data_IF_567790721725
#
_entry.id   IF_567790721725
#
_cell.length_a   1.000
_cell.length_b   1.000
_cell.length_c   1.000
_cell.angle_alpha   90.00
_cell.angle_beta   90.00
_cell.angle_gamma   90.00
#
_symmetry.space_group_name_H-M   'P 1'
#
loop_
_entity.id
_entity.type
_entity.pdbx_description
1 polymer ?
#
# COMPACT_ATOMS: atom_id res chain seq x y z
N UNK A 1 1.41 -11.21 27.89
CA UNK A 1 2.46 -12.10 27.97
C UNK A 1 3.11 -12.65 29.21
N UNK A 2 3.26 -13.58 30.59
CA UNK A 2 4.33 -13.28 31.33
C UNK A 2 5.48 -13.97 30.68
N UNK A 3 6.29 -12.87 30.99
CA UNK A 3 7.66 -13.19 31.08
C UNK A 3 8.35 -12.75 29.61
N UNK A 4 7.86 -12.20 28.80
CA UNK A 4 8.21 -11.07 28.22
C UNK A 4 8.46 -10.17 27.92
N UNK A 5 9.89 -9.63 27.73
CA UNK A 5 10.51 -8.37 27.85
C UNK A 5 10.04 -7.45 26.74
N UNK A 6 9.97 -8.12 25.58
CA UNK A 6 9.59 -7.13 24.04
C UNK A 6 8.06 -7.63 23.33
N UNK A 7 7.15 -6.72 23.37
CA UNK A 7 6.08 -6.96 22.49
C UNK A 7 6.30 -6.89 20.99
N UNK A 8 5.01 -6.88 20.71
CA UNK A 8 5.05 -7.10 18.59
C UNK A 8 5.20 -5.57 18.19
N UNK A 9 4.64 -4.48 19.28
CA UNK A 9 4.73 -2.65 18.86
C UNK A 9 6.20 -2.50 18.94
N UNK A 10 7.40 -3.63 19.46
CA UNK A 10 8.78 -2.73 19.72
C UNK A 10 9.36 -3.22 18.21
N UNK A 11 9.26 -3.41 17.84
CA UNK A 11 9.52 -3.47 16.26
C UNK A 11 11.17 -4.28 16.45
N UNK A 12 11.15 -4.82 17.37
CA UNK A 12 12.53 -5.77 17.47
C UNK A 12 12.27 -7.36 16.76
N UNK A 13 13.21 -8.13 16.44
CA UNK A 13 13.36 -9.51 16.23
C UNK A 13 12.55 -10.07 17.17
N UNK A 14 13.15 -10.09 18.41
CA UNK A 14 12.39 -10.20 20.01
C UNK A 14 10.95 -10.36 20.15
N UNK A 15 10.26 -9.25 19.44
CA UNK A 15 9.16 -8.89 20.18
C UNK A 15 8.24 -9.43 18.77
N UNK A 16 8.65 -9.50 17.92
CA UNK A 16 7.62 -10.89 16.38
C UNK A 16 7.99 -12.05 16.54
N UNK A 17 9.39 -12.45 17.48
CA UNK A 17 9.41 -13.90 16.97
C UNK A 17 8.51 -14.92 18.33
N UNK A 18 7.47 -15.23 17.60
CA UNK A 18 6.26 -15.64 18.04
C UNK A 18 5.67 -16.64 17.61
N UNK A 19 5.36 -18.00 18.56
CA UNK A 19 5.07 -19.20 18.06
C UNK A 19 4.01 -18.87 16.69
N UNK A 20 3.69 -19.63 16.01
CA UNK A 20 2.88 -19.97 15.06
C UNK A 20 1.23 -20.35 15.18
N UNK A 21 0.50 -19.42 15.25
CA UNK A 21 -0.92 -19.81 15.91
C UNK A 21 -1.64 -20.97 15.29
N UNK A 22 -1.26 -21.44 13.50
CA UNK A 22 -2.19 -22.52 13.19
C UNK A 22 -1.06 -22.86 12.34
N UNK A 23 -1.25 -23.73 11.26
CA UNK A 23 -0.07 -24.50 10.46
C UNK A 23 -0.07 -23.66 9.54
N UNK A 24 0.88 -23.33 8.67
CA UNK A 24 1.32 -22.35 7.16
C UNK A 24 0.02 -22.64 6.40
N UNK A 25 -0.30 -22.19 5.97
CA UNK A 25 -1.50 -22.23 4.75
C UNK A 25 -2.69 -22.64 4.89
N UNK A 26 -3.12 -22.98 6.39
CA UNK A 26 -4.55 -23.13 6.81
C UNK A 26 -6.07 -22.36 7.47
N UNK A 27 -5.13 -20.66 7.59
CA UNK A 27 -6.13 -19.91 8.18
C UNK A 27 -4.88 -18.47 7.65
N UNK A 28 -5.69 -17.60 7.83
CA UNK A 28 -5.04 -15.81 7.84
C UNK A 28 -5.22 -15.17 9.16
N UNK A 29 -4.15 -14.73 9.41
CA UNK A 29 -4.47 -13.27 10.45
C UNK A 29 -3.10 -12.20 10.15
N UNK A 30 -3.45 -11.18 10.45
CA UNK A 30 -2.39 -10.18 10.55
C UNK A 30 -0.95 -10.09 11.43
N UNK A 31 0.08 -10.09 10.72
CA UNK A 31 1.10 -10.20 12.04
C UNK A 31 1.83 -9.74 11.04
N UNK A 32 3.34 -10.07 11.88
CA UNK A 32 5.03 -10.03 11.37
C UNK A 32 5.16 -10.63 9.58
N UNK A 33 4.71 -11.04 8.84
CA UNK A 33 4.87 -11.80 7.99
C UNK A 33 5.94 -11.23 7.14
N UNK A 34 5.66 -9.71 7.04
CA UNK A 34 6.46 -8.65 6.47
C UNK A 34 7.67 -8.81 6.79
N UNK A 35 7.76 -8.32 8.18
CA UNK A 35 8.97 -8.13 8.59
C UNK A 35 9.92 -9.29 8.64
N UNK A 36 9.59 -10.71 8.31
CA UNK A 36 10.30 -11.93 8.32
C UNK A 36 10.80 -11.56 6.60
N UNK A 37 9.94 -11.29 5.65
CA UNK A 37 10.56 -11.31 4.39
C UNK A 37 11.35 -10.16 4.31
N UNK A 38 11.15 -8.78 5.02
CA UNK A 38 12.58 -7.96 5.25
C UNK A 38 13.56 -8.84 5.58
N UNK A 39 13.53 -9.86 6.55
CA UNK A 39 14.81 -10.15 7.02
C UNK A 39 15.47 -11.13 5.68
N UNK A 40 15.09 -12.06 5.22
CA UNK A 40 14.99 -12.58 4.01
C UNK A 40 15.57 -11.91 2.86
N UNK A 41 15.51 -11.38 2.52
CA UNK A 41 15.64 -10.25 1.52
C UNK A 41 17.23 -9.62 2.82
N UNK A 42 17.27 -9.50 3.64
CA UNK A 42 18.60 -8.86 4.01
C UNK A 42 19.78 -9.94 3.58
N UNK A 43 19.27 -11.17 4.38
CA UNK A 43 20.09 -12.05 4.26
C UNK A 43 20.68 -12.74 2.77
N UNK A 44 19.43 -12.61 2.25
CA UNK A 44 19.58 -13.33 0.84
C UNK A 44 21.05 -12.27 0.46
N UNK A 45 20.52 -10.93 -0.14
CA UNK A 45 21.20 -9.72 -0.60
C UNK A 45 22.53 -9.15 0.25
N UNK A 46 22.95 -9.11 1.39
CA UNK A 46 23.91 -8.97 2.41
C UNK A 46 23.81 -7.17 2.85
N UNK A 47 22.65 -6.79 2.42
CA UNK A 47 22.78 -5.52 2.08
C UNK A 47 21.25 -5.15 3.65
N UNK A 48 21.51 -4.20 4.33
CA UNK A 48 20.38 -3.64 5.04
C UNK A 48 19.06 -3.22 4.03
N UNK A 49 17.71 -3.76 4.34
CA UNK A 49 16.78 -3.32 3.66
C UNK A 49 16.61 -1.54 3.41
N UNK A 50 17.52 -1.18 4.19
CA UNK A 50 17.39 0.24 4.04
C UNK A 50 17.99 0.48 2.98
N UNK A 51 19.11 0.20 2.85
CA UNK A 51 20.29 0.32 1.74
C UNK A 51 19.54 -0.38 0.56
N UNK A 52 19.32 -1.43 0.68
CA UNK A 52 18.67 -2.34 -0.65
C UNK A 52 17.34 -1.61 -1.22
N UNK A 53 16.07 -0.76 -0.50
CA UNK A 53 15.26 -0.23 -0.22
C UNK A 53 15.32 1.05 -1.55
N UNK A 54 16.33 1.77 -0.59
CA UNK A 54 17.12 3.26 -0.97
C UNK A 54 17.87 3.14 -2.94
N UNK A 55 18.37 1.78 -3.00
CA UNK A 55 18.86 1.37 -4.31
C UNK A 55 18.00 1.20 -5.37
N UNK A 56 16.84 0.52 -4.95
CA UNK A 56 15.88 -0.22 -5.83
C UNK A 56 14.50 0.49 -5.63
N UNK A 57 14.57 1.43 -4.85
CA UNK A 57 13.14 1.77 -5.08
C UNK A 57 12.99 3.26 -4.94
N UNK A 58 13.76 3.64 -3.73
CA UNK A 58 13.56 5.09 -3.64
C UNK A 58 14.39 6.08 -4.39
N UNK A 59 15.58 5.42 -4.79
CA UNK A 59 16.44 6.64 -5.86
C UNK A 59 16.29 6.48 -7.28
N UNK A 60 16.02 5.52 -7.55
CA UNK A 60 15.21 5.26 -8.95
C UNK A 60 13.78 5.53 -9.41
N UNK A 61 13.38 5.99 -8.31
CA UNK A 61 11.97 6.92 -8.23
C UNK A 61 11.66 8.59 -7.74
N UNK A 62 13.11 8.40 -7.32
CA UNK A 62 12.92 10.16 -6.87
C UNK A 62 12.62 10.65 -5.33
N UNK A 63 12.52 9.74 -4.65
CA UNK A 63 11.84 9.37 -3.19
C UNK A 63 12.88 9.53 -2.15
N UNK A 64 13.06 10.92 -2.36
CA UNK A 64 14.07 12.22 -1.53
C UNK A 64 13.66 11.94 -0.12
N UNK A 65 12.81 11.94 0.28
CA UNK A 65 11.94 12.20 1.55
C UNK A 65 11.32 10.47 2.33
N UNK A 66 12.24 9.53 1.33
CA UNK A 66 11.61 8.49 2.15
C UNK A 66 12.51 7.77 2.44
N UNK A 67 12.66 7.26 3.80
CA UNK A 67 13.83 6.25 4.30
C UNK A 67 13.42 5.27 5.22
N UNK A 68 14.38 4.44 6.08
CA UNK A 68 14.21 3.81 7.40
C UNK A 68 15.20 4.47 8.15
N UNK A 69 14.66 4.44 9.51
CA UNK A 69 15.20 5.30 10.66
C UNK A 69 16.50 4.03 11.06
N UNK A 70 18.18 4.49 10.56
CA UNK A 70 19.00 3.14 10.96
C UNK A 70 18.80 3.17 12.88
N UNK A 71 18.49 3.49 13.26
CA UNK A 71 18.07 2.76 15.01
C UNK A 71 17.15 2.60 15.22
N UNK A 72 15.87 2.59 14.64
CA UNK A 72 14.72 2.22 14.75
C UNK A 72 13.58 1.27 13.66
N UNK A 73 14.15 1.18 12.89
CA UNK A 73 13.93 -0.03 11.19
C UNK A 73 12.56 0.81 11.05
N UNK A 74 11.70 1.96 12.02
CA UNK A 74 10.99 2.56 11.20
C UNK A 74 10.49 3.22 10.00
N UNK A 75 10.10 2.96 9.02
CA UNK A 75 9.67 3.35 7.41
C UNK A 75 8.99 5.02 7.29
N UNK A 76 9.52 5.72 6.67
CA UNK A 76 8.49 7.30 6.63
C UNK A 76 8.78 7.75 5.05
N UNK A 77 7.86 8.23 4.95
CA UNK A 77 8.07 8.71 3.76
C UNK A 77 6.61 10.29 3.63
N UNK A 78 7.00 11.03 2.68
CA UNK A 78 5.63 12.10 2.48
C UNK A 78 5.04 11.56 1.19
N UNK A 79 3.62 11.89 1.49
CA UNK A 79 2.23 11.48 -0.02
C UNK A 79 2.90 11.83 -0.97
N UNK A 80 3.92 13.08 -1.32
CA UNK A 80 4.60 13.07 -2.22
C UNK A 80 5.25 12.04 -2.84
N UNK A 81 6.28 11.51 -2.34
CA UNK A 81 6.94 10.35 -2.33
C UNK A 81 6.27 9.18 -2.71
N UNK A 82 5.67 8.87 -1.66
CA UNK A 82 4.34 7.71 -1.83
C UNK A 82 3.53 7.56 -2.69
N UNK A 83 3.46 8.90 -3.24
CA UNK A 83 2.47 8.35 -5.04
C UNK A 83 3.48 7.85 -5.86
N UNK A 84 4.58 8.42 -6.12
CA UNK A 84 5.62 7.94 -7.34
C UNK A 84 5.72 6.66 -7.07
N UNK A 85 5.94 6.24 -6.01
CA UNK A 85 6.07 4.24 -5.57
C UNK A 85 4.17 3.63 -6.23
N UNK A 86 3.38 4.40 -6.04
CA UNK A 86 1.95 3.34 -6.32
C UNK A 86 1.84 3.71 -7.69
N UNK A 87 2.17 5.30 -8.33
CA UNK A 87 2.41 5.84 -10.31
C UNK A 87 3.27 4.60 -10.76
N UNK A 88 4.66 3.97 -9.85
CA UNK A 88 5.58 3.11 -10.53
C UNK A 88 5.08 1.78 -10.75
N UNK A 89 4.23 1.41 -9.52
CA UNK A 89 3.37 -0.05 -9.69
C UNK A 89 2.34 -0.19 -10.93
N UNK A 90 1.19 1.00 -11.13
CA UNK A 90 0.52 0.88 -11.63
C UNK A 90 0.73 1.22 -12.92
N UNK A 91 1.89 2.11 -13.50
CA UNK A 91 3.03 2.18 -15.02
C UNK A 91 3.07 0.22 -15.12
N UNK A 92 4.02 0.06 -13.98
CA UNK A 92 4.22 -1.59 -14.14
C UNK A 92 3.46 -2.78 -14.77
N UNK A 93 2.05 -2.42 -14.39
CA UNK A 93 1.01 -3.19 -14.70
C UNK A 93 0.40 -2.96 -15.87
N UNK A 94 0.51 -1.92 -16.61
CA UNK A 94 1.10 -1.47 -18.12
C UNK A 94 1.98 -2.12 -18.51
N UNK A 95 3.05 -2.92 -18.21
CA UNK A 95 4.39 -2.90 -19.23
C UNK A 95 5.08 -1.64 -18.89
N UNK A 96 4.98 -0.61 -18.78
CA UNK A 96 6.02 0.29 -18.67
C UNK A 96 7.13 0.90 -17.38
N UNK A 97 7.72 1.41 -17.38
CA UNK A 97 8.44 1.43 -15.99
C UNK A 97 10.02 0.52 -16.20
N UNK A 98 10.39 0.70 -14.87
CA UNK A 98 11.62 -0.50 -14.42
C UNK A 98 11.35 -1.24 -12.92
N UNK A 99 10.69 -0.54 -12.42
CA UNK A 99 10.46 -0.93 -10.78
C UNK A 99 10.01 -2.43 -10.32
N UNK A 100 8.69 -2.80 -11.56
CA UNK A 100 8.75 -4.22 -11.60
C UNK A 100 8.22 -4.85 -13.11
N UNK A 101 8.24 -5.90 -13.78
CA UNK A 101 7.57 -6.56 -14.56
C UNK A 101 6.66 -6.37 -14.26
N UNK A 102 5.34 -6.63 -15.67
CA UNK A 102 3.84 -6.26 -15.90
C UNK A 102 3.36 -7.86 -15.00
N UNK A 103 4.03 -9.16 -15.21
CA UNK A 103 3.74 -10.16 -14.35
C UNK A 103 3.92 -9.90 -13.25
N UNK A 104 5.06 -9.88 -12.39
CA UNK A 104 4.58 -9.23 -11.12
C UNK A 104 3.54 -8.66 -10.44
N UNK A 105 3.35 -7.36 -11.33
CA UNK A 105 2.09 -6.29 -10.51
C UNK A 105 1.04 -7.26 -11.14
N UNK A 106 0.67 -8.09 -11.88
CA UNK A 106 -0.59 -9.26 -12.23
C UNK A 106 -0.52 -10.32 -11.33
N UNK A 107 0.28 -10.53 -10.37
CA UNK A 107 0.49 -11.55 -9.58
C UNK A 107 0.03 -11.07 -8.13
N UNK A 108 0.78 -9.59 -8.30
CA UNK A 108 0.79 -8.95 -6.68
C UNK A 108 -1.18 -8.41 -6.68
N UNK A 109 -1.47 -8.84 -7.77
CA UNK A 109 -3.29 -8.27 -8.06
C UNK A 109 -4.36 -9.55 -8.12
N UNK A 110 -3.66 -10.92 -7.69
CA UNK A 110 -4.54 -12.42 -8.04
C UNK A 110 -4.49 -12.13 -6.80
N UNK A 111 -6.02 -12.97 -6.46
CA UNK A 111 -6.41 -13.31 -5.15
C UNK A 111 -5.81 -14.23 -4.43
N UNK A 112 -5.26 -14.53 -3.48
CA UNK A 112 -4.18 -15.58 -2.93
C UNK A 112 -4.84 -16.09 -1.99
N UNK A 113 -5.83 -16.10 -1.56
CA UNK A 113 -6.84 -16.63 -0.30
C UNK A 113 -7.54 -17.73 -0.41
N UNK A 114 -8.03 -18.96 -0.24
CA UNK A 114 -9.16 -18.95 -0.07
C UNK A 114 -10.48 -18.83 0.54
N UNK A 115 -11.51 -19.58 0.55
CA UNK A 115 -12.51 -19.02 0.56
C UNK A 115 -12.81 -19.03 2.38
N UNK A 116 -12.27 -19.92 3.08
CA UNK A 116 -12.15 -20.24 4.47
C UNK A 116 -11.10 -18.81 5.00
N UNK A 117 -10.12 -18.79 4.25
CA UNK A 117 -8.83 -17.75 4.54
C UNK A 117 -9.59 -16.78 4.15
N UNK A 118 -10.07 -16.14 3.24
CA UNK A 118 -10.71 -14.71 3.22
C UNK A 118 -11.77 -14.58 4.44
N UNK A 119 -12.80 -15.36 4.58
CA UNK A 119 -13.64 -15.36 5.97
C UNK A 119 -12.67 -14.94 6.93
N UNK A 120 -11.77 -15.59 7.83
CA UNK A 120 -10.91 -15.02 8.69
C UNK A 120 -10.43 -13.82 8.83
N UNK A 121 -9.96 -13.59 7.45
CA UNK A 121 -9.23 -12.20 7.25
C UNK A 121 -10.40 -11.01 7.24
N UNK A 122 -11.53 -11.06 6.88
CA UNK A 122 -12.50 -10.20 7.05
C UNK A 122 -13.02 -9.93 8.52
N UNK A 123 -13.80 -10.96 8.88
CA UNK A 123 -13.80 -11.18 10.85
C UNK A 123 -12.47 -10.14 11.36
N UNK A 124 -11.34 -10.93 11.02
CA UNK A 124 -10.47 -10.26 11.92
C UNK A 124 -9.93 -8.77 11.46
N UNK A 125 -10.01 -8.21 10.09
CA UNK A 125 -10.03 -6.55 9.74
C UNK A 125 -11.11 -6.13 10.64
N UNK A 126 -12.17 -6.33 11.23
CA UNK A 126 -13.16 -6.32 11.71
C UNK A 126 -13.31 -4.32 11.90
N UNK A 127 -13.52 -3.85 10.00
CA UNK A 127 -13.70 -2.51 10.10
C UNK A 127 -12.79 -1.34 9.53
N UNK A 128 -11.28 -2.04 9.91
CA UNK A 128 -10.30 -1.24 10.03
C UNK A 128 -9.53 -0.64 8.60
N UNK A 129 -10.17 -1.17 7.03
CA UNK A 129 -9.72 -1.28 5.94
C UNK A 129 -11.73 -0.30 5.73
N UNK A 130 -11.80 1.00 4.78
CA UNK A 130 -12.20 1.47 4.39
C UNK A 130 -13.45 0.73 3.28
N UNK A 131 -14.83 0.41 3.22
CA UNK A 131 -15.79 -0.46 3.05
C UNK A 131 -16.00 -1.43 2.83
N UNK A 132 -15.41 -1.97 4.02
CA UNK A 132 -15.15 -3.09 4.39
C UNK A 132 -16.95 -3.58 4.37
N UNK A 133 -17.93 -4.84 3.93
CA UNK A 133 -18.94 -5.30 4.05
C UNK A 133 -19.88 -4.84 2.33
N UNK A 134 -19.65 -4.42 1.77
CA UNK A 134 -19.71 -3.31 0.59
C UNK A 134 -19.88 -4.13 -0.51
N UNK A 135 -18.84 -5.36 -0.45
CA UNK A 135 -18.23 -5.93 -1.39
C UNK A 135 -17.30 -7.34 -0.37
N UNK A 136 -17.22 -8.80 -0.72
CA UNK A 136 -16.15 -9.70 -0.91
C UNK A 136 -15.00 -8.68 -1.04
N UNK A 137 -13.93 -9.23 0.08
CA UNK A 137 -12.32 -8.77 0.03
C UNK A 137 -11.42 -10.48 -0.27
N UNK A 138 -10.76 -10.46 -0.79
CA UNK A 138 -9.71 -11.40 -0.60
C UNK A 138 -8.47 -10.73 -0.44
N UNK A 139 -7.45 -11.05 -0.54
CA UNK A 139 -5.66 -10.66 -0.20
C UNK A 139 -4.56 -11.06 -1.02
N UNK A 140 -4.08 -9.86 -1.95
CA UNK A 140 -3.04 -9.94 -3.05
C UNK A 140 -1.89 -9.66 -2.16
N UNK A 141 -0.72 -9.41 -3.21
CA UNK A 141 0.56 -9.30 -2.39
C UNK A 141 0.19 -8.04 -1.67
N UNK A 142 0.52 -7.56 -0.88
CA UNK A 142 0.58 -6.29 -0.28
C UNK A 142 -0.11 -5.77 0.86
N UNK A 143 -2.05 -6.28 -0.21
CA UNK A 143 -3.14 -5.89 1.11
C UNK A 143 -4.51 -6.48 0.01
N UNK A 144 -5.79 -5.83 0.74
CA UNK A 144 -6.91 -6.28 0.21
C UNK A 144 -7.44 -5.81 -1.41
N UNK A 145 -7.66 -7.05 -1.99
CA UNK A 145 -8.59 -6.73 -3.01
C UNK A 145 -10.21 -6.84 -2.59
N UNK A 146 -10.54 -5.98 -3.56
CA UNK A 146 -12.12 -5.83 -3.61
C UNK A 146 -12.42 -7.11 -4.66
N UNK A 147 -13.33 -7.92 -4.30
CA UNK A 147 -14.02 -8.97 -5.41
C UNK A 147 -15.07 -8.47 -5.92
N UNK A 148 -15.51 -7.49 -5.75
CA UNK A 148 -16.84 -6.75 -6.59
C UNK A 148 -16.30 -5.47 -6.49
N UNK A 149 -17.74 -4.85 -6.96
CA UNK A 149 -17.69 -3.32 -8.00
C UNK A 149 -18.26 -2.38 -6.65
N UNK A 150 -18.03 -0.95 -6.08
CA UNK A 150 -18.64 -0.50 -5.37
C UNK A 150 -19.18 0.74 -6.30
N UNK A 151 -20.70 1.14 -6.61
CA UNK A 151 -20.72 2.36 -7.38
C UNK A 151 -20.18 3.67 -6.94
N UNK A 152 -19.85 4.26 -7.81
CA UNK A 152 -19.15 5.54 -7.79
C UNK A 152 -17.89 5.40 -6.91
N UNK A 153 -17.46 4.59 -6.22
CA UNK A 153 -16.50 4.04 -5.95
C UNK A 153 -15.38 2.97 -5.82
N UNK A 154 -14.84 2.61 -5.38
CA UNK A 154 -13.75 1.11 -5.75
C UNK A 154 -14.36 0.26 -6.80
N UNK A 155 -13.48 -0.11 -8.12
CA UNK A 155 -14.32 -1.47 -8.95
C UNK A 155 -13.65 -2.08 -8.22
N UNK A 156 -14.14 -3.75 -8.42
CA UNK A 156 -13.38 -4.93 -8.99
C UNK A 156 -12.12 -4.77 -8.85
N UNK A 157 -11.21 -5.63 -8.31
CA UNK A 157 -9.56 -5.93 -8.61
C UNK A 157 -8.92 -4.25 -7.96
N UNK A 158 -9.61 -3.38 -7.35
CA UNK A 158 -8.88 -2.24 -6.11
C UNK A 158 -7.79 -3.37 -5.26
N UNK A 159 -6.54 -2.72 -5.06
CA UNK A 159 -5.83 -3.09 -4.07
C UNK A 159 -5.54 -2.17 -3.31
N UNK A 160 -5.70 -2.50 -1.92
CA UNK A 160 -5.83 -1.07 -1.04
C UNK A 160 -5.58 -1.54 0.51
N UNK A 161 -4.69 -0.97 1.18
CA UNK A 161 -4.12 -1.20 2.49
C UNK A 161 -4.17 0.22 3.21
N UNK A 162 -3.68 0.14 4.76
CA UNK A 162 -3.66 1.19 5.75
C UNK A 162 -2.87 1.22 6.62
N UNK A 163 -2.29 2.30 7.40
CA UNK A 163 -1.55 2.24 8.29
C UNK A 163 -2.12 2.42 9.72
N UNK A 164 -1.44 2.24 10.64
CA UNK A 164 -2.30 2.30 12.30
C UNK A 164 -3.05 3.67 12.82
N UNK A 165 -2.00 5.06 12.13
CA UNK A 165 -2.12 6.17 12.44
C UNK A 165 -3.47 7.14 10.96
N UNK A 166 -3.86 6.16 10.62
CA UNK A 166 -5.07 6.33 9.17
C UNK A 166 -4.91 6.53 8.10
N UNK A 167 -2.93 6.54 7.57
CA UNK A 167 -2.67 6.66 6.59
C UNK A 167 -3.77 5.49 5.15
N UNK A 168 -4.09 5.84 4.40
CA UNK A 168 -4.66 4.77 3.49
C UNK A 168 -4.06 5.31 2.03
N UNK A 169 -4.11 4.04 1.62
CA UNK A 169 -3.48 4.14 0.08
C UNK A 169 -4.37 3.26 -1.30
N UNK A 170 -4.29 2.76 -2.18
CA UNK A 170 -5.36 2.30 -3.21
C UNK A 170 -4.74 2.46 -5.11
N UNK A 171 -4.76 0.89 -5.48
CA UNK A 171 -4.39 0.91 -7.08
C UNK A 171 -5.68 0.51 -7.63
N UNK A 172 -6.14 1.18 -8.29
CA UNK A 172 -7.39 0.37 -9.33
C UNK A 172 -7.18 0.89 -10.62
N UNK A 173 -5.96 -0.66 -11.50
CA UNK A 173 -5.81 -0.84 -12.15
C UNK A 173 -6.58 -0.60 -13.86
N UNK A 174 -7.91 -0.88 -13.58
CA UNK A 174 -9.05 -0.48 -14.26
C UNK A 174 -9.51 0.73 -15.02
N UNK A 175 -9.50 1.40 -13.72
CA UNK A 175 -9.81 3.02 -13.50
C UNK A 175 -8.44 3.97 -14.22
N UNK A 176 -7.53 3.08 -13.95
CA UNK A 176 -5.84 3.90 -13.83
C UNK A 176 -5.59 4.62 -12.69
N UNK A 177 -5.89 4.63 -11.82
CA UNK A 177 -6.05 5.85 -10.72
C UNK A 177 -4.65 5.00 -9.30
N UNK A 178 -3.89 5.53 -8.78
CA UNK A 178 -3.50 5.72 -8.09
C UNK A 178 -3.53 6.72 -6.58
N UNK A 179 -3.51 6.48 -5.63
CA UNK A 179 -3.88 7.35 -4.58
C UNK A 179 -3.55 7.39 -3.21
N UNK A 180 -2.86 8.06 -2.46
CA UNK A 180 -2.85 7.93 -1.31
C UNK A 180 -3.49 8.97 -0.57
N UNK A 181 -3.89 9.00 1.11
CA UNK A 181 -4.50 9.76 1.79
C UNK A 181 -3.68 9.75 3.29
N UNK A 182 -2.95 10.73 3.66
CA UNK A 182 -2.08 10.62 4.94
C UNK A 182 -2.92 11.68 5.94
N UNK A 183 -3.09 10.67 6.78
CA UNK A 183 -3.52 11.43 7.94
C UNK A 183 -2.42 11.00 9.41
N UNK A 184 -2.69 11.48 10.26
CA UNK A 184 -1.61 10.71 11.15
C UNK A 184 -2.23 10.73 12.63
N UNK A 185 -3.70 10.18 12.62
CA UNK A 185 -5.12 10.60 13.92
C UNK A 185 -5.14 8.98 14.09
N UNK A 186 -5.21 8.83 15.62
CA UNK A 186 -5.18 7.17 16.17
C UNK A 186 -6.26 8.40 17.26
N UNK A 187 -7.62 7.10 17.43
CA UNK A 187 -7.37 5.41 16.85
C UNK A 187 -7.19 5.18 15.27
N UNK A 188 -6.66 3.78 15.24
CA UNK A 188 -7.56 3.50 13.64
C UNK A 188 -8.79 3.02 13.58
N UNK A 189 -9.41 3.54 12.58
CA UNK A 189 -10.60 3.88 12.12
C UNK A 189 -12.14 4.79 13.11
N UNK A 190 -11.21 6.02 12.57
CA UNK A 190 -11.63 7.43 13.57
C UNK A 190 -13.01 7.97 12.06
N UNK A 191 -14.23 7.86 12.97
CA UNK A 191 -15.23 8.44 11.97
C UNK A 191 -14.90 9.36 11.18
N UNK A 192 -14.62 10.40 11.45
CA UNK A 192 -14.28 11.77 10.83
C UNK A 192 -13.56 11.32 9.52
N UNK A 193 -12.50 11.04 9.70
CA UNK A 193 -11.85 10.03 8.77
C UNK A 193 -12.27 9.16 7.70
N UNK A 194 -12.89 8.17 8.28
CA UNK A 194 -13.64 7.14 7.37
C UNK A 194 -14.43 8.18 6.45
N UNK A 195 -15.39 9.36 6.72
CA UNK A 195 -16.03 10.34 5.89
C UNK A 195 -15.17 10.70 5.04
N UNK A 196 -14.46 11.35 5.17
CA UNK A 196 -12.66 12.21 4.52
C UNK A 196 -12.80 11.00 3.13
N UNK A 197 -12.32 10.01 3.89
CA UNK A 197 -12.24 9.07 2.95
C UNK A 197 -13.22 8.32 1.73
N UNK A 198 -14.23 8.35 1.99
CA UNK A 198 -15.51 7.86 1.21
C UNK A 198 -16.01 9.05 0.60
N UNK A 199 -16.18 10.52 0.66
CA UNK A 199 -16.03 11.59 0.09
C UNK A 199 -14.50 11.83 -0.98
N UNK A 200 -13.53 11.46 -0.94
CA UNK A 200 -12.52 11.31 -1.91
C UNK A 200 -12.65 10.39 -2.91
N UNK A 201 -13.92 9.67 -2.29
CA UNK A 201 -13.98 9.18 -3.86
C UNK A 201 -15.58 9.60 -4.72
N UNK A 202 -16.42 10.46 -3.90
CA UNK A 202 -17.00 10.91 -4.85
C UNK A 202 -16.81 12.40 -5.60
N UNK A 203 -15.71 12.92 -4.94
CA UNK A 203 -14.89 13.96 -5.70
C UNK A 203 -13.93 13.69 -6.88
N UNK A 204 -13.27 12.54 -6.88
CA UNK A 204 -12.12 12.28 -7.91
C UNK A 204 -11.92 13.22 -8.60
N UNK A 205 -12.83 14.17 -9.13
CA UNK A 205 -12.89 15.54 -10.00
C UNK A 205 -12.25 16.16 -9.46
N UNK A 206 -12.67 16.47 -7.72
CA UNK A 206 -11.97 17.93 -7.31
C UNK A 206 -10.67 17.00 -6.58
N UNK A 207 -9.87 16.34 -6.08
CA UNK A 207 -8.75 15.63 -5.48
C UNK A 207 -7.89 15.34 -6.92
N UNK A 208 -8.27 15.51 -8.28
CA UNK A 208 -7.13 15.79 -9.36
C UNK A 208 -6.64 17.04 -9.52
N UNK A 209 -5.30 17.75 -8.79
CA UNK A 209 -4.88 18.72 -8.85
C UNK A 209 -2.98 18.45 -8.51
N UNK A 210 -2.48 17.98 -9.14
CA UNK A 210 -1.21 18.65 -9.72
C UNK A 210 -0.66 17.87 -10.54
N UNK A 211 -0.42 17.98 -11.69
CA UNK A 211 0.35 17.41 -12.90
C UNK A 211 1.56 18.37 -12.54
N UNK A 212 2.35 17.34 -12.48
CA UNK A 212 3.78 17.38 -12.68
C UNK A 212 4.26 16.99 -14.55
N UNK A 213 4.40 18.34 -14.93
CA UNK A 213 4.78 17.43 -16.68
C UNK A 213 6.24 16.89 -16.70
N UNK A 214 6.73 16.08 -17.10
CA UNK A 214 7.90 15.66 -17.48
C UNK A 214 8.60 16.50 -17.92
N UNK A 215 9.91 17.06 -18.03
CA UNK A 215 10.53 18.38 -19.22
C UNK A 215 10.61 17.45 -20.56
N UNK A 216 9.35 17.75 -21.50
CA UNK A 216 9.78 17.29 -22.62
C UNK A 216 10.98 17.78 -23.37
N UNK A 217 12.05 16.70 -23.58
CA UNK A 217 13.08 17.13 -24.70
C UNK A 217 12.39 16.63 -26.18
N UNK A 218 12.09 17.20 -26.93
CA UNK A 218 12.26 17.58 -28.26
C UNK A 218 10.69 17.18 -29.14
N UNK A 219 9.94 17.77 -29.96
CA UNK A 219 8.93 17.11 -30.81
C UNK A 219 9.16 16.49 -31.88
N UNK A 220 8.21 15.44 -31.75
CA UNK A 220 7.52 14.72 -32.46
C UNK A 220 6.96 13.51 -33.16
N UNK A 221 5.91 13.57 -33.25
CA UNK A 221 4.97 11.74 -33.71
C UNK A 221 4.05 11.63 -32.36
N UNK A 222 2.72 11.90 -32.98
CA UNK A 222 1.79 11.38 -32.17
C UNK A 222 1.67 9.85 -31.58
N UNK A 223 1.59 9.33 -30.60
CA UNK A 223 1.18 8.01 -29.80
C UNK A 223 0.50 8.42 -28.39
N UNK A 224 -0.56 7.99 -28.28
CA UNK A 224 -1.62 7.77 -27.64
C UNK A 224 -0.82 7.51 -25.72
N UNK A 225 -0.47 8.31 -24.99
CA UNK A 225 0.00 8.58 -23.81
C UNK A 225 -1.39 8.64 -22.80
N UNK A 226 -1.38 7.30 -22.19
CA UNK A 226 -2.12 7.12 -20.99
C UNK A 226 -2.27 8.22 -19.71
N UNK A 227 -2.85 9.07 -19.56
CA UNK A 227 -2.34 10.08 -18.34
C UNK A 227 -2.37 9.21 -16.72
N UNK A 228 -1.36 9.25 -16.28
CA UNK A 228 -1.48 8.42 -15.09
C UNK A 228 -1.75 9.74 -14.47
N UNK A 229 -3.29 10.15 -13.70
CA UNK A 229 -3.22 10.61 -12.90
C UNK A 229 -2.76 11.25 -10.81
N UNK A 230 -2.84 11.98 -10.74
CA UNK A 230 -1.71 12.40 -9.19
C UNK A 230 -3.04 13.14 -7.78
N UNK A 231 -3.52 12.19 -7.01
CA UNK A 231 -4.21 13.13 -6.28
C UNK A 231 -3.26 12.70 -4.62
N UNK A 232 -3.57 14.30 -4.27
CA UNK A 232 -2.86 14.88 -2.66
C UNK A 232 -4.15 15.71 -2.05
N UNK A 233 -4.10 15.39 -0.37
CA UNK A 233 -5.17 16.31 0.34
C UNK A 233 -4.08 16.44 1.55
N UNK A 234 -3.31 17.43 1.85
CA UNK A 234 -2.56 18.34 2.43
C UNK A 234 -3.44 18.72 3.07
N UNK A 235 -4.48 18.73 4.37
CA UNK A 235 -4.83 19.68 5.00
C UNK A 235 -4.08 19.93 6.36
N UNK A 236 -3.73 21.71 6.45
CA UNK A 236 -2.84 22.07 7.53
C UNK A 236 -3.68 22.38 8.42
N UNK A 237 -3.68 21.92 9.38
CA UNK A 237 -4.36 22.75 10.39
C UNK A 237 -3.80 23.90 11.20
N UNK A 238 -4.27 24.82 11.38
CA UNK A 238 -4.16 25.85 12.27
C UNK A 238 -4.47 25.57 13.57
#
# INVERSE_FOLDING_TARGET
MIGRTAGFLDQTREGWNTPLRFRPGESWQYGSGIDWAGQVLETVTGQSLGSYMSENIFKPLGMSDTTFRPAAQDFFSTPQDYIKFLQAVLAAGEGQGTLLRKQSVEEMFRPQLNEAQSTKMKTWLGGALPFQGQTPVNHGISGAINMGNIEGKRRKGTLTWAGISNPQWWIDREAGIAAVLFVNILPPDDEPVKRMYDDSWGNSEKFTLQTSSAPTVGEDSQARAGMIKQAEAVVSTE
#
